data_IF_408836269342
#
_entry.id   IF_408836269342
#
_cell.length_a   1.000
_cell.length_b   1.000
_cell.length_c   1.000
_cell.angle_alpha   90.00
_cell.angle_beta   90.00
_cell.angle_gamma   90.00
#
_symmetry.space_group_name_H-M   'P 1'
#
loop_
_entity.id
_entity.type
_entity.pdbx_description
1 polymer ?
#
# COMPACT_ATOMS: atom_id res chain seq x y z
N UNK A 1 -12.76 6.34 -12.31
CA UNK A 1 -12.45 4.56 -10.78
C UNK A 1 -13.33 4.85 -10.68
N UNK A 2 -13.70 3.39 -10.49
CA UNK A 2 -14.94 2.77 -10.01
C UNK A 2 -15.10 2.87 -8.08
N UNK A 3 -15.80 2.64 -7.29
CA UNK A 3 -15.29 2.56 -5.69
C UNK A 3 -14.32 1.36 -5.12
N UNK A 4 -14.59 0.53 -6.10
CA UNK A 4 -14.02 -0.59 -5.05
C UNK A 4 -12.36 -0.51 -6.02
N UNK A 5 -12.31 0.27 -6.50
CA UNK A 5 -10.86 0.53 -6.85
C UNK A 5 -10.22 2.02 -5.99
N UNK A 6 -11.16 3.04 -6.15
CA UNK A 6 -10.80 3.85 -5.07
C UNK A 6 -10.45 3.27 -3.64
N UNK A 7 -10.99 2.40 -3.42
CA UNK A 7 -11.01 1.47 -2.12
C UNK A 7 -9.54 0.75 -1.99
N UNK A 8 -9.27 0.01 -2.89
CA UNK A 8 -7.83 -0.48 -3.11
C UNK A 8 -6.47 0.53 -3.04
N UNK A 9 -6.56 1.38 -3.71
CA UNK A 9 -6.43 2.73 -3.72
C UNK A 9 -5.82 3.16 -2.52
N UNK A 10 -7.07 3.40 -1.72
CA UNK A 10 -6.94 3.85 -0.34
C UNK A 10 -6.29 2.82 1.00
N UNK A 11 -6.49 1.81 0.69
CA UNK A 11 -6.19 0.25 1.47
C UNK A 11 -4.52 0.73 1.36
N UNK A 12 -4.04 0.41 0.12
CA UNK A 12 -2.72 0.76 -0.28
C UNK A 12 -1.80 1.30 0.56
N UNK A 13 -2.42 2.81 0.05
CA UNK A 13 -1.36 4.17 0.39
C UNK A 13 -1.54 4.51 2.13
N UNK A 14 -3.08 3.73 2.70
CA UNK A 14 -2.97 3.86 3.88
C UNK A 14 -2.05 2.76 4.60
N UNK A 15 -2.18 1.74 4.27
CA UNK A 15 -1.06 0.37 5.02
C UNK A 15 0.45 0.91 4.57
N UNK A 16 0.28 1.54 3.55
CA UNK A 16 1.62 2.02 2.76
C UNK A 16 2.54 3.24 4.49
N UNK A 17 1.53 3.98 4.45
CA UNK A 17 1.65 5.07 5.66
C UNK A 17 1.86 4.35 6.91
N UNK A 18 1.48 3.51 7.53
CA UNK A 18 1.44 2.69 8.39
C UNK A 18 2.44 1.56 8.69
N UNK A 19 2.92 1.01 7.85
CA UNK A 19 3.88 -0.45 7.99
C UNK A 19 5.08 0.67 7.46
N UNK A 20 5.39 1.75 6.35
CA UNK A 20 6.51 2.03 5.99
C UNK A 20 6.77 3.39 6.57
N UNK A 21 6.42 3.80 7.88
CA UNK A 21 6.03 5.22 8.54
C UNK A 21 7.56 5.80 8.25
N UNK A 22 8.53 5.07 8.55
CA UNK A 22 10.46 5.66 8.48
C UNK A 22 10.34 5.89 7.16
N UNK A 23 9.66 5.66 6.38
CA UNK A 23 10.43 6.07 4.70
C UNK A 23 9.66 7.29 4.41
N UNK A 24 9.01 8.50 5.56
CA UNK A 24 8.69 9.94 5.30
C UNK A 24 7.19 9.90 4.37
N UNK A 25 7.05 9.00 3.89
CA UNK A 25 5.89 9.10 2.88
C UNK A 25 4.88 10.00 2.98
N UNK A 26 4.44 10.62 2.14
CA UNK A 26 3.42 11.55 2.48
C UNK A 26 2.09 10.97 1.28
N UNK A 27 0.77 11.05 1.95
CA UNK A 27 -0.66 10.89 1.52
C UNK A 27 -1.51 11.85 1.09
N UNK A 28 -1.32 12.93 1.43
CA UNK A 28 -2.09 14.20 1.99
C UNK A 28 -3.37 14.22 0.60
N UNK A 29 -2.40 14.66 -0.76
CA UNK A 29 -3.12 14.59 -1.93
C UNK A 29 -4.20 13.41 -2.22
N UNK A 30 -4.11 12.54 -1.61
CA UNK A 30 -4.54 10.90 -2.17
C UNK A 30 -5.66 11.58 -2.41
N UNK A 31 -7.01 11.34 -1.83
CA UNK A 31 -8.13 12.01 -2.40
C UNK A 31 -8.17 12.61 -3.70
N UNK A 32 -7.84 14.10 -3.48
CA UNK A 32 -7.90 15.13 -4.33
C UNK A 32 -7.62 14.15 -5.66
N UNK A 33 -5.60 13.80 -5.52
CA UNK A 33 -5.42 13.05 -6.97
C UNK A 33 -6.08 12.18 -7.74
N UNK A 34 -7.06 11.38 -6.74
CA UNK A 34 -7.70 10.45 -7.55
C UNK A 34 -9.38 10.49 -7.74
N UNK A 35 -9.80 11.78 -7.28
CA UNK A 35 -11.29 13.01 -7.81
C UNK A 35 -10.89 13.57 -8.63
N UNK A 36 -9.56 13.91 -8.73
CA UNK A 36 -8.71 15.03 -10.46
C UNK A 36 -8.30 13.84 -11.35
N UNK A 37 -8.47 12.39 -11.16
CA UNK A 37 -9.02 11.66 -12.34
C UNK A 37 -7.24 11.38 -12.48
N UNK A 38 -5.78 11.92 -12.09
CA UNK A 38 -4.39 11.45 -12.75
C UNK A 38 -4.13 10.39 -12.32
N UNK A 39 -3.10 9.93 -13.11
CA UNK A 39 -2.68 8.39 -13.24
C UNK A 39 -1.54 8.25 -12.33
N UNK A 40 -0.81 9.44 -11.80
CA UNK A 40 0.13 8.89 -10.36
C UNK A 40 -0.77 9.88 -9.37
N UNK A 41 -0.85 9.10 -8.33
CA UNK A 41 -1.45 9.79 -7.24
C UNK A 41 -0.16 9.76 -5.78
N UNK A 42 -0.72 10.64 -5.16
CA UNK A 42 0.01 10.90 -3.81
C UNK A 42 1.55 9.59 -3.67
N UNK A 43 2.25 10.67 -3.49
CA UNK A 43 3.81 10.10 -3.82
C UNK A 43 4.12 9.21 -4.54
N UNK A 44 3.62 9.69 -5.73
CA UNK A 44 4.15 8.35 -6.68
C UNK A 44 3.51 7.06 -7.06
N UNK A 45 2.60 6.88 -6.52
CA UNK A 45 1.60 6.07 -6.82
C UNK A 45 1.15 5.78 -8.06
N UNK A 46 1.33 5.21 -9.39
CA UNK A 46 0.97 4.78 -10.63
C UNK A 46 -0.20 3.86 -10.53
N UNK A 47 -1.19 4.38 -11.61
CA UNK A 47 -2.62 4.06 -10.88
C UNK A 47 -3.36 3.71 -12.27
N UNK A 48 -3.81 2.43 -12.67
CA UNK A 48 -4.50 2.31 -14.08
C UNK A 48 -6.07 2.05 -14.02
N UNK A 49 -6.44 3.15 -13.95
CA UNK A 49 -8.50 2.58 -13.74
C UNK A 49 -9.47 2.20 -15.14
N UNK A 50 -8.74 1.37 -15.87
CA UNK A 50 -9.16 0.56 -16.81
C UNK A 50 -9.92 -1.31 -16.19
N UNK A 51 -10.72 -1.86 -16.87
CA UNK A 51 -11.70 -2.64 -16.68
C UNK A 51 -10.46 -3.73 -16.40
N UNK A 52 -10.65 -4.48 -15.48
CA UNK A 52 -9.81 -5.98 -15.66
C UNK A 52 -8.44 -5.93 -14.99
N UNK A 53 -7.82 -4.69 -14.83
CA UNK A 53 -6.34 -4.52 -14.66
C UNK A 53 -6.34 -4.21 -13.42
N UNK A 54 -5.11 -4.44 -12.43
CA UNK A 54 -4.61 -3.83 -11.22
C UNK A 54 -4.47 -2.72 -11.27
N UNK A 55 -5.57 -2.22 -10.36
CA UNK A 55 -5.60 -0.74 -10.31
C UNK A 55 -4.54 0.06 -9.98
N UNK A 56 -3.57 -0.50 -9.20
CA UNK A 56 -1.97 -0.35 -8.54
C UNK A 56 -0.87 -0.94 -10.17
N UNK A 57 -0.73 0.01 -10.91
CA UNK A 57 0.51 -0.45 -11.56
C UNK A 57 1.89 -0.82 -10.42
N UNK A 58 2.43 0.38 -9.88
CA UNK A 58 3.26 0.38 -9.57
C UNK A 58 3.89 1.80 -8.08
N UNK A 59 4.64 1.17 -6.88
CA UNK A 59 4.69 2.31 -6.66
C UNK A 59 6.73 3.10 -6.48
N UNK A 60 6.71 3.41 -7.18
CA UNK A 60 8.05 4.08 -7.50
C UNK A 60 9.06 4.48 -6.49
N UNK A 61 8.20 5.29 -5.21
CA UNK A 61 9.00 4.89 -3.98
C UNK A 61 9.18 4.15 -2.80
N UNK A 62 8.27 2.87 -3.14
CA UNK A 62 8.26 1.84 -2.55
C UNK A 62 8.12 0.88 -3.16
N UNK A 63 9.25 0.38 -3.70
CA UNK A 63 8.61 -0.97 -4.71
C UNK A 63 8.70 -2.29 -4.26
N UNK A 64 9.75 -2.45 -2.55
CA UNK A 64 9.35 -3.63 -1.85
C UNK A 64 7.94 -3.70 -1.67
N UNK A 65 7.67 -2.59 -0.95
CA UNK A 65 6.31 -2.73 -0.58
C UNK A 65 4.77 -3.05 -1.58
N UNK A 66 5.50 -2.42 -3.01
CA UNK A 66 4.42 -3.05 -4.00
C UNK A 66 4.60 -4.73 -4.40
N UNK A 67 6.20 -4.80 -4.14
CA UNK A 67 6.33 -6.40 -5.06
C UNK A 67 5.36 -7.39 -3.61
N UNK A 68 5.94 -7.08 -2.53
CA UNK A 68 5.64 -7.74 -1.50
C UNK A 68 3.98 -7.80 -1.73
N UNK A 69 2.98 -7.08 -1.82
CA UNK A 69 1.61 -7.08 -1.84
C UNK A 69 1.25 -7.59 -3.24
N UNK A 70 1.94 -6.52 -4.12
CA UNK A 70 0.77 -7.53 -5.39
C UNK A 70 1.69 -8.41 -6.58
N UNK A 71 3.14 -9.03 -5.89
CA UNK A 71 3.75 -9.55 -6.76
C UNK A 71 4.19 -11.00 -6.13
N UNK A 72 3.55 -11.33 -5.09
CA UNK A 72 3.59 -12.27 -3.78
C UNK A 72 5.40 -12.31 -3.67
N UNK A 73 5.72 -11.61 -3.30
CA UNK A 73 7.03 -11.54 -2.94
C UNK A 73 7.43 -11.19 -1.72
N UNK A 74 7.49 -12.12 -1.07
CA UNK A 74 7.36 -12.48 0.73
C UNK A 74 9.12 -12.06 1.05
N UNK A 75 9.86 -12.10 0.22
CA UNK A 75 11.27 -11.21 0.38
C UNK A 75 11.74 -10.04 0.52
N UNK A 76 10.17 -9.73 -0.25
CA UNK A 76 10.48 -8.22 -0.56
C UNK A 76 11.07 -6.63 0.21
N UNK A 77 10.23 -7.61 1.49
CA UNK A 77 10.13 -6.43 3.35
C UNK A 77 10.98 -8.20 4.30
N UNK A 78 11.81 -8.17 3.91
CA UNK A 78 12.54 -9.27 5.03
C UNK A 78 11.84 -9.23 6.52
N UNK A 79 11.87 -7.54 6.91
CA UNK A 79 11.03 -7.31 8.27
C UNK A 79 9.85 -8.07 8.69
N UNK A 80 9.28 -7.96 7.70
CA UNK A 80 7.64 -8.43 8.07
C UNK A 80 7.22 -9.97 8.07
N UNK A 81 6.71 -10.77 8.92
CA UNK A 81 6.49 -11.48 8.64
C UNK A 81 5.49 -12.68 7.96
N UNK A 82 5.75 -13.19 7.22
CA UNK A 82 4.67 -14.14 6.56
C UNK A 82 2.97 -13.59 6.81
N UNK A 83 2.86 -14.61 8.21
CA UNK A 83 1.36 -13.87 8.37
C UNK A 83 1.05 -12.37 8.49
N UNK A 84 1.65 -11.49 8.62
CA UNK A 84 1.64 -10.45 8.73
C UNK A 84 1.42 -10.03 6.84
N UNK A 85 2.05 -10.30 6.23
CA UNK A 85 2.11 -10.01 4.62
C UNK A 85 0.63 -10.79 4.08
N UNK A 86 0.41 -11.32 4.51
CA UNK A 86 -0.84 -11.91 4.51
C UNK A 86 -2.02 -11.71 4.40
N UNK A 87 -1.87 -11.11 5.79
CA UNK A 87 -3.40 -10.06 6.47
C UNK A 87 -3.12 -9.21 5.44
N UNK A 88 -1.92 -8.29 5.45
CA UNK A 88 -2.00 -7.05 4.71
C UNK A 88 -2.47 -7.44 3.26
N UNK A 89 -2.19 -8.58 2.37
CA UNK A 89 -2.72 -8.97 0.71
C UNK A 89 -4.29 -8.84 1.16
N UNK A 90 -4.98 -9.71 1.97
CA UNK A 90 -6.12 -9.84 2.45
C UNK A 90 -6.85 -8.68 2.45
N UNK A 91 -6.34 -7.68 3.37
CA UNK A 91 -7.04 -6.43 3.48
C UNK A 91 -6.57 -5.53 2.35
N UNK A 92 -6.01 -5.32 1.63
CA UNK A 92 -5.49 -4.37 0.83
C UNK A 92 -6.43 -4.58 -0.84
N UNK A 93 -6.15 -6.27 -0.92
CA UNK A 93 -6.66 -6.20 -2.18
C UNK A 93 -8.14 -7.00 -2.28
N UNK A 94 -8.13 -7.84 -1.49
CA UNK A 94 -9.65 -8.27 -1.38
C UNK A 94 -10.73 -7.42 0.05
N UNK A 95 -9.96 -6.41 0.66
CA UNK A 95 -10.67 -5.53 1.58
C UNK A 95 -11.25 -6.61 2.96
N UNK A 96 -10.60 -7.67 3.01
CA UNK A 96 -10.50 -8.31 3.94
C UNK A 96 -10.35 -8.30 5.34
N UNK A 97 -10.84 -8.43 6.23
CA UNK A 97 -10.79 -8.54 8.02
C UNK A 97 -10.73 -6.61 8.34
N UNK A 98 -9.74 -6.79 9.56
CA UNK A 98 -10.13 -5.45 9.95
C UNK A 98 -8.32 -4.66 9.33
N UNK A 99 -8.23 -3.51 9.71
CA UNK A 99 -7.19 -2.71 9.15
C UNK A 99 -5.62 -3.54 9.76
N UNK A 100 -4.66 -3.99 9.86
CA UNK A 100 -3.65 -5.17 9.92
C UNK A 100 -3.09 -3.70 10.52
N UNK A 101 -2.76 -3.64 11.94
CA UNK A 101 -1.31 -3.02 12.66
C UNK A 101 -0.28 -3.11 12.46
N UNK A 102 0.54 -2.21 12.22
CA UNK A 102 2.27 -2.72 12.44
C UNK A 102 2.73 -3.15 13.50
N UNK A 103 3.40 -4.54 14.16
CA UNK A 103 3.79 -4.91 15.45
C UNK A 103 4.60 -3.95 15.88
N UNK A 104 4.39 -3.67 16.90
CA UNK A 104 5.57 -2.70 18.00
C UNK A 104 7.18 -2.81 17.16
N UNK A 105 7.57 -3.50 16.89
CA UNK A 105 8.76 -3.84 16.28
C UNK A 105 9.59 -3.03 14.81
N UNK A 106 8.01 -3.11 14.18
CA UNK A 106 8.36 -2.12 13.05
C UNK A 106 7.91 -0.28 13.49
N UNK A 107 7.39 -0.43 14.53
CA UNK A 107 7.03 1.50 14.68
C UNK A 107 8.03 1.85 15.69
N UNK A 108 9.13 0.74 16.51
CA UNK A 108 9.91 1.69 17.70
C UNK A 108 11.05 2.16 16.76
N UNK A 109 11.44 3.18 17.28
CA UNK A 109 13.09 3.50 16.55
C UNK A 109 13.55 2.31 17.37
N UNK A 110 14.89 1.88 16.50
CA UNK A 110 15.97 1.45 16.37
C UNK A 110 16.42 1.75 18.17
N UNK A 111 16.79 0.88 19.00
CA UNK A 111 16.94 1.10 20.21
C UNK A 111 19.10 1.51 20.17
N UNK A 112 19.70 2.73 19.78
CA UNK A 112 20.86 3.37 19.54
C UNK A 112 21.60 2.97 20.47
#
# INVERSE_FOLDING_TARGET
>A
MKNDQKDVVWRYAHCAGLWRRKQGRNFASLESDMRAGYEIVADGIAIEARQGHPVILTDAKDPAFFAAIFKNDDGAIPEMRALDLERLRGFIIGGEGELPMPPPRLTEPASA
#
